data_IF_266647174515
#
_entry.id   IF_266647174515
#
_cell.length_a   1.000
_cell.length_b   1.000
_cell.length_c   1.000
_cell.angle_alpha   90.00
_cell.angle_beta   90.00
_cell.angle_gamma   90.00
#
_symmetry.space_group_name_H-M   'P 1'
#
loop_
_entity.id
_entity.type
_entity.pdbx_description
1 polymer ?
#
# COMPACT_ATOMS: atom_id res chain seq x y z
N UNK A 1 36.06 18.29 10.11
CA UNK A 1 37.62 17.87 9.48
C UNK A 1 36.80 17.14 8.24
N UNK A 2 37.40 18.19 7.15
CA UNK A 2 36.63 18.27 5.71
C UNK A 2 36.82 16.79 4.90
N UNK A 3 35.72 16.76 4.01
CA UNK A 3 35.71 15.84 2.78
C UNK A 3 36.59 15.38 2.07
N UNK A 4 37.21 14.14 1.94
CA UNK A 4 38.88 13.69 1.11
C UNK A 4 38.52 13.79 -0.29
N UNK A 5 39.19 14.74 -0.73
CA UNK A 5 39.41 14.94 -2.32
C UNK A 5 40.00 13.93 -2.77
N UNK A 6 39.20 13.85 -4.37
CA UNK A 6 39.65 13.24 -5.35
C UNK A 6 40.87 13.37 -5.92
N UNK A 7 41.52 12.31 -6.14
CA UNK A 7 42.90 11.87 -6.66
C UNK A 7 43.46 12.81 -7.68
N UNK A 8 44.27 13.87 -7.73
CA UNK A 8 44.59 14.56 -8.96
C UNK A 8 45.23 14.06 -10.12
N UNK A 9 45.17 14.18 -11.67
CA UNK A 9 45.54 13.01 -12.87
C UNK A 9 47.02 13.39 -12.76
N UNK A 10 47.69 12.34 -12.51
CA UNK A 10 49.18 12.28 -12.68
C UNK A 10 49.86 12.50 -14.07
N UNK A 11 50.57 13.53 -13.92
CA UNK A 11 51.51 13.80 -15.67
C UNK A 11 52.01 12.75 -15.90
N UNK A 12 52.25 12.28 -16.93
CA UNK A 12 52.84 11.13 -17.91
C UNK A 12 54.86 11.32 -17.70
N UNK A 13 55.34 10.65 -16.49
CA UNK A 13 56.67 10.69 -16.45
C UNK A 13 57.28 10.66 -17.89
N UNK A 14 58.42 11.69 -18.21
CA UNK A 14 59.26 11.29 -19.35
C UNK A 14 59.53 9.56 -19.17
N UNK A 15 59.48 8.21 -19.45
CA UNK A 15 60.27 7.62 -19.87
C UNK A 15 61.47 7.59 -21.23
N UNK A 16 62.67 7.64 -21.17
CA UNK A 16 63.42 7.56 -22.22
C UNK A 16 62.62 6.58 -23.63
N UNK A 17 62.64 6.67 -24.64
CA UNK A 17 62.19 5.81 -25.73
C UNK A 17 63.14 4.57 -25.73
N UNK A 18 62.73 3.33 -25.40
CA UNK A 18 63.44 2.34 -25.59
C UNK A 18 63.88 2.20 -26.88
N UNK A 19 64.74 1.47 -26.88
CA UNK A 19 65.75 1.21 -28.79
C UNK A 19 64.80 0.55 -29.37
N UNK A 20 64.45 0.71 -30.64
CA UNK A 20 63.91 0.36 -31.91
C UNK A 20 63.70 -0.90 -31.91
N UNK A 21 64.61 -1.95 -31.44
CA UNK A 21 64.86 -3.45 -31.86
C UNK A 21 64.07 -4.28 -30.71
N UNK A 22 63.60 -4.02 -29.73
CA UNK A 22 62.69 -4.54 -28.93
C UNK A 22 61.55 -4.27 -28.54
N UNK A 23 61.12 -3.78 -29.81
CA UNK A 23 59.42 -3.29 -30.74
C UNK A 23 59.50 -4.36 -31.58
N UNK A 24 59.62 -5.76 -30.99
CA UNK A 24 59.34 -6.90 -31.24
C UNK A 24 57.88 -6.45 -31.13
N UNK A 25 57.33 -6.23 -32.65
CA UNK A 25 55.73 -5.96 -32.51
C UNK A 25 55.17 -7.68 -32.36
N UNK A 26 54.69 -7.08 -31.12
CA UNK A 26 53.40 -8.30 -30.81
C UNK A 26 52.25 -7.56 -32.27
N UNK A 27 52.85 -8.58 -32.80
CA UNK A 27 51.94 -8.47 -34.34
C UNK A 27 50.70 -8.77 -33.04
N UNK A 28 49.07 -7.74 -33.05
CA UNK A 28 47.91 -7.89 -32.75
C UNK A 28 47.79 -9.67 -33.99
N UNK A 29 47.74 -10.62 -33.33
CA UNK A 29 47.35 -12.16 -33.53
C UNK A 29 45.98 -11.03 -33.99
N UNK A 30 45.70 -11.54 -35.47
CA UNK A 30 44.48 -11.31 -36.20
C UNK A 30 43.61 -12.08 -35.78
N UNK A 31 42.81 -11.97 -35.09
CA UNK A 31 42.17 -13.16 -34.28
C UNK A 31 41.25 -13.29 -35.74
N UNK A 32 41.09 -14.73 -35.99
CA UNK A 32 41.27 -15.60 -37.20
C UNK A 32 39.64 -14.93 -37.15
N UNK A 33 38.98 -14.40 -37.95
CA UNK A 33 37.65 -13.47 -38.49
C UNK A 33 37.00 -14.74 -39.37
N UNK A 34 36.57 -15.99 -38.70
CA UNK A 34 35.49 -16.87 -39.78
C UNK A 34 34.86 -16.11 -40.76
N UNK A 35 35.23 -16.10 -42.06
CA UNK A 35 34.35 -15.23 -43.24
C UNK A 35 32.67 -15.79 -43.30
N UNK A 36 32.55 -16.81 -42.78
CA UNK A 36 30.98 -17.58 -42.37
C UNK A 36 30.16 -16.79 -41.36
N UNK A 37 31.26 -15.73 -40.39
CA UNK A 37 30.25 -14.98 -39.93
C UNK A 37 30.06 -14.03 -40.14
N UNK A 38 28.74 -13.64 -40.20
CA UNK A 38 28.57 -12.21 -40.44
C UNK A 38 27.49 -11.40 -40.01
N UNK A 39 27.89 -10.31 -39.60
CA UNK A 39 26.96 -9.51 -38.18
C UNK A 39 25.26 -9.55 -38.84
N UNK A 40 24.36 -10.03 -38.57
CA UNK A 40 22.40 -9.48 -39.21
C UNK A 40 21.89 -8.79 -37.79
N UNK A 41 22.30 -7.96 -37.69
CA UNK A 41 21.47 -6.86 -36.67
C UNK A 41 20.64 -6.72 -37.17
N UNK A 42 19.09 -6.86 -36.11
CA UNK A 42 17.84 -6.81 -36.80
C UNK A 42 17.45 -5.35 -35.81
N UNK A 43 16.69 -4.76 -36.72
CA UNK A 43 15.58 -3.23 -36.50
C UNK A 43 14.62 -3.35 -35.66
N UNK A 44 14.28 -3.13 -34.33
CA UNK A 44 13.05 -3.77 -34.13
C UNK A 44 12.53 -2.19 -33.55
N UNK A 45 12.42 -1.35 -34.22
CA UNK A 45 11.26 -0.26 -34.73
C UNK A 45 10.11 -0.50 -35.36
N UNK A 46 9.08 0.24 -34.98
CA UNK A 46 7.85 0.29 -35.39
C UNK A 46 8.11 0.05 -37.36
N UNK A 47 7.28 -1.25 -36.90
CA UNK A 47 7.16 -2.28 -39.05
C UNK A 47 8.40 -2.51 -39.18
N UNK A 48 9.28 -2.94 -39.07
CA UNK A 48 10.80 -3.28 -38.86
C UNK A 48 10.29 -4.99 -38.35
N UNK A 49 11.25 -5.58 -37.50
CA UNK A 49 11.83 -6.95 -37.58
C UNK A 49 11.04 -7.35 -36.46
N UNK A 50 10.54 -8.68 -36.80
CA UNK A 50 9.83 -9.10 -35.64
C UNK A 50 10.32 -8.60 -34.01
N UNK A 51 9.45 -8.36 -33.16
CA UNK A 51 10.30 -7.69 -32.04
C UNK A 51 10.64 -8.64 -30.74
N UNK A 52 11.90 -8.64 -29.96
CA UNK A 52 12.04 -9.95 -29.49
C UNK A 52 10.82 -10.14 -28.26
N UNK A 53 10.90 -11.17 -27.42
CA UNK A 53 10.68 -11.75 -26.18
C UNK A 53 10.60 -10.36 -24.98
N UNK A 54 9.75 -9.71 -24.30
CA UNK A 54 10.02 -8.74 -23.58
C UNK A 54 9.25 -8.98 -22.29
N UNK A 55 9.30 -8.32 -21.14
CA UNK A 55 8.55 -8.64 -20.23
C UNK A 55 7.05 -8.22 -20.37
N UNK A 56 6.17 -8.66 -20.28
CA UNK A 56 4.78 -8.74 -20.48
C UNK A 56 3.32 -8.74 -19.29
N UNK A 57 4.53 -8.22 -18.11
CA UNK A 57 3.64 -8.81 -17.05
C UNK A 57 2.74 -7.51 -16.88
N UNK A 58 3.37 -6.51 -17.57
CA UNK A 58 2.33 -5.06 -16.98
C UNK A 58 1.17 -5.18 -17.59
N UNK A 59 0.86 -5.92 -18.95
CA UNK A 59 -0.04 -5.86 -19.86
C UNK A 59 -0.67 -6.97 -20.20
N UNK A 60 -0.44 -8.10 -19.16
CA UNK A 60 -1.21 -9.64 -19.14
C UNK A 60 -2.77 -9.00 -18.69
N UNK A 61 -3.72 -9.34 -18.86
CA UNK A 61 -4.58 -10.13 -18.98
C UNK A 61 -4.68 -10.88 -17.16
N UNK A 62 -4.77 -10.26 -16.42
CA UNK A 62 -4.83 -10.65 -14.86
C UNK A 62 -6.45 -11.90 -14.64
N UNK A 63 -6.35 -13.12 -14.13
CA UNK A 63 -7.22 -13.58 -13.64
C UNK A 63 -8.20 -12.35 -12.68
N UNK A 64 -9.59 -13.04 -12.28
CA UNK A 64 -10.71 -12.01 -11.68
C UNK A 64 -9.97 -11.61 -10.13
N UNK A 65 -9.84 -12.66 -9.65
CA UNK A 65 -9.36 -12.79 -7.97
C UNK A 65 -8.19 -12.31 -8.13
N UNK A 66 -7.00 -11.63 -8.88
CA UNK A 66 -6.37 -10.76 -8.65
C UNK A 66 -6.57 -9.57 -8.79
N UNK A 67 -7.18 -9.08 -10.11
CA UNK A 67 -7.67 -7.79 -10.45
C UNK A 67 -8.38 -7.16 -9.90
N UNK A 68 -9.79 -7.79 -8.75
CA UNK A 68 -10.18 -7.44 -7.52
C UNK A 68 -9.13 -6.84 -6.78
N UNK A 69 -8.49 -7.68 -6.18
CA UNK A 69 -7.58 -7.42 -5.07
C UNK A 69 -6.93 -6.35 -5.31
N UNK A 70 -6.38 -6.01 -6.53
CA UNK A 70 -5.62 -4.68 -6.87
C UNK A 70 -6.02 -3.56 -7.18
N UNK A 71 -7.67 -3.62 -7.41
CA UNK A 71 -8.77 -2.45 -7.71
C UNK A 71 -8.90 -1.71 -6.19
N UNK A 72 -9.67 -3.06 -5.23
CA UNK A 72 -9.74 -3.04 -3.70
C UNK A 72 -8.43 -2.26 -3.32
N UNK A 73 -7.53 -2.43 -3.41
CA UNK A 73 -6.25 -1.42 -2.91
C UNK A 73 -6.28 -0.04 -3.63
N UNK A 74 -6.50 0.05 -5.15
CA UNK A 74 -6.54 1.02 -5.09
C UNK A 74 -7.26 1.56 -5.09
N UNK A 75 -8.61 1.22 -4.35
CA UNK A 75 -9.93 2.66 -4.17
C UNK A 75 -9.89 2.52 -2.92
N UNK A 76 -8.84 2.10 -2.00
CA UNK A 76 -8.75 2.47 -0.83
C UNK A 76 -7.68 3.75 -0.42
N UNK A 77 -6.92 3.70 -1.57
CA UNK A 77 -6.21 5.03 -2.06
C UNK A 77 -7.35 6.07 -2.75
N UNK A 78 -7.61 6.10 -3.44
CA UNK A 78 -8.64 6.56 -4.25
C UNK A 78 -9.61 7.53 -3.74
N UNK A 79 -10.23 6.91 -2.69
CA UNK A 79 -11.41 7.33 -1.83
C UNK A 79 -11.08 8.13 -0.82
N UNK A 80 -11.15 9.07 0.10
CA UNK A 80 -11.45 10.03 0.79
C UNK A 80 -11.74 8.84 2.20
N UNK A 81 -10.39 8.41 3.04
CA UNK A 81 -10.99 7.44 4.24
C UNK A 81 -11.41 8.46 5.51
N UNK A 82 -12.23 7.67 6.22
CA UNK A 82 -12.71 8.42 7.61
C UNK A 82 -11.46 8.29 8.34
N UNK A 83 -11.21 9.12 9.29
CA UNK A 83 -10.08 9.02 9.95
C UNK A 83 -9.78 8.03 11.10
N UNK A 84 -11.19 7.43 11.64
CA UNK A 84 -10.87 6.10 12.80
C UNK A 84 -10.64 4.63 11.89
N UNK A 85 -10.54 5.36 10.52
CA UNK A 85 -10.30 3.87 9.87
C UNK A 85 -8.64 4.07 9.31
N UNK A 86 -8.18 5.44 8.70
CA UNK A 86 -6.91 5.69 8.73
C UNK A 86 -6.10 5.49 9.75
N UNK A 87 -6.12 5.81 10.77
CA UNK A 87 -5.54 5.68 12.11
C UNK A 87 -4.87 4.31 11.83
N UNK A 88 -5.51 3.46 11.54
CA UNK A 88 -4.49 1.91 11.39
C UNK A 88 -3.25 1.66 10.32
N UNK A 89 -3.66 2.92 9.29
CA UNK A 89 -2.63 3.18 8.63
C UNK A 89 -0.91 3.92 9.33
N UNK A 90 -1.16 4.37 10.45
CA UNK A 90 -0.02 4.97 11.59
C UNK A 90 0.10 4.07 12.13
N UNK A 91 0.90 3.04 11.41
CA UNK A 91 1.67 2.33 12.76
C UNK A 91 3.07 2.46 13.25
N UNK A 92 3.32 1.21 14.28
CA UNK A 92 4.81 1.66 14.85
C UNK A 92 5.87 1.27 14.15
N UNK A 93 6.73 2.17 14.15
CA UNK A 93 7.89 2.08 13.19
C UNK A 93 8.92 0.62 13.57
N UNK A 94 10.00 0.37 12.38
CA UNK A 94 10.62 -0.66 12.60
C UNK A 94 11.46 -1.47 13.57
N UNK A 95 12.01 -0.27 14.28
CA UNK A 95 13.00 -0.62 15.54
C UNK A 95 12.01 -0.72 16.54
N UNK A 96 10.83 0.23 16.55
CA UNK A 96 10.24 0.08 18.54
C UNK A 96 9.33 -1.38 18.42
N UNK A 97 9.03 -1.65 16.85
CA UNK A 97 8.21 -3.04 16.73
C UNK A 97 8.91 -3.93 17.38
N UNK A 98 10.64 -4.29 16.83
CA UNK A 98 10.86 -5.39 16.92
C UNK A 98 11.37 -5.24 18.22
N UNK A 99 11.22 -4.33 19.40
CA UNK A 99 11.65 -4.49 20.79
C UNK A 99 10.46 -4.95 21.39
N UNK A 100 9.03 -4.53 20.75
CA UNK A 100 7.65 -4.88 20.96
C UNK A 100 7.69 -6.56 21.03
N UNK A 101 8.15 -6.90 19.71
CA UNK A 101 7.98 -8.50 19.79
C UNK A 101 8.59 -9.39 19.98
N UNK A 102 9.89 -8.78 20.48
CA UNK A 102 11.13 -9.31 21.42
C UNK A 102 10.67 -9.56 23.13
N UNK A 103 10.42 -8.52 23.28
CA UNK A 103 9.41 -9.03 24.69
C UNK A 103 8.05 -9.55 24.63
N UNK A 104 7.30 -9.38 23.65
CA UNK A 104 6.15 -10.31 23.54
C UNK A 104 7.02 -11.97 23.21
N UNK A 105 8.11 -12.51 22.81
CA UNK A 105 8.75 -13.16 22.66
C UNK A 105 8.69 -14.06 23.98
N UNK A 106 9.32 -13.39 25.07
CA UNK A 106 9.39 -13.43 26.41
C UNK A 106 8.26 -14.11 26.92
N UNK A 107 6.29 -13.68 27.22
CA UNK A 107 5.55 -13.76 27.47
C UNK A 107 4.77 -14.34 26.90
N UNK A 108 5.15 -15.67 25.90
CA UNK A 108 4.55 -16.45 25.01
C UNK A 108 3.25 -17.30 25.51
N UNK A 109 2.53 -17.76 25.33
CA UNK A 109 0.81 -18.78 26.03
C UNK A 109 1.72 -19.72 25.89
N UNK A 110 1.38 -20.98 26.88
CA UNK A 110 1.66 -21.99 26.67
C UNK A 110 1.34 -23.30 25.32
N UNK A 111 2.06 -23.86 24.69
CA UNK A 111 1.78 -24.78 23.57
C UNK A 111 0.63 -25.98 24.18
N UNK A 112 -0.06 -26.64 23.55
CA UNK A 112 -0.78 -27.39 23.87
C UNK A 112 -0.13 -29.10 24.38
N UNK A 113 1.25 -29.02 23.68
CA UNK A 113 1.90 -30.31 24.33
C UNK A 113 2.38 -29.48 25.38
N UNK A 114 3.18 -28.48 25.63
CA UNK A 114 3.57 -28.38 27.40
C UNK A 114 2.22 -27.88 28.08
N UNK A 115 1.52 -27.68 27.93
CA UNK A 115 0.09 -27.81 28.40
C UNK A 115 -0.14 -29.11 28.88
N UNK A 116 -0.45 -30.55 27.99
CA UNK A 116 -0.22 -31.62 28.44
C UNK A 116 0.87 -31.96 29.41
N UNK A 117 2.36 -31.98 28.75
CA UNK A 117 3.01 -32.23 29.78
C UNK A 117 3.06 -31.90 30.95
N UNK A 118 2.76 -30.46 31.75
CA UNK A 118 2.09 -29.96 32.45
C UNK A 118 1.43 -30.57 33.15
N UNK A 119 0.59 -31.25 32.59
CA UNK A 119 -0.86 -31.71 33.33
C UNK A 119 -0.50 -32.91 33.68
N UNK A 120 -0.01 -33.47 33.04
CA UNK A 120 1.15 -34.77 33.60
C UNK A 120 1.93 -34.86 34.64
N UNK A 121 3.11 -34.29 34.25
CA UNK A 121 3.08 -33.38 35.62
C UNK A 121 2.88 -33.68 36.94
N UNK A 122 1.57 -33.12 36.67
CA UNK A 122 0.81 -32.34 38.22
C UNK A 122 0.30 -33.48 38.37
N UNK A 123 -0.55 -34.27 37.58
CA UNK A 123 -0.89 -35.82 37.88
C UNK A 123 -0.03 -36.72 38.68
N UNK A 124 0.37 -37.16 38.27
CA UNK A 124 1.81 -38.18 38.48
C UNK A 124 2.23 -37.42 40.35
N UNK A 125 2.50 -35.96 40.12
CA UNK A 125 2.84 -35.66 41.51
C UNK A 125 2.02 -35.80 42.42
N UNK A 126 0.81 -35.35 42.20
CA UNK A 126 -0.75 -35.74 42.92
C UNK A 126 -0.56 -37.21 43.38
N UNK A 127 -0.56 -38.46 42.48
CA UNK A 127 -0.71 -39.68 42.57
C UNK A 127 0.60 -39.88 43.65
N UNK A 128 2.10 -39.76 43.50
CA UNK A 128 2.95 -39.36 44.68
C UNK A 128 2.92 -38.86 45.80
N UNK A 129 1.63 -38.48 46.22
CA UNK A 129 1.26 -37.82 47.44
C UNK A 129 1.88 -36.64 48.40
N UNK A 130 2.82 -35.92 46.62
CA UNK A 130 2.31 -34.50 46.90
C UNK A 130 1.93 -33.94 47.04
N UNK A 131 1.44 -32.85 48.19
CA UNK A 131 0.30 -31.94 47.61
C UNK A 131 0.25 -30.94 47.04
N UNK A 132 -0.83 -30.49 46.01
CA UNK A 132 -0.48 -29.37 45.23
C UNK A 132 -0.07 -27.94 45.60
N UNK A 133 1.10 -27.69 45.75
CA UNK A 133 1.77 -26.53 46.48
C UNK A 133 0.80 -25.54 45.13
N UNK A 134 0.33 -24.42 45.98
CA UNK A 134 -0.29 -23.15 45.28
C UNK A 134 0.88 -22.88 44.64
N UNK A 135 0.39 -22.91 43.00
CA UNK A 135 1.38 -22.28 41.94
C UNK A 135 1.14 -20.84 41.55
N UNK A 136 2.12 -20.42 41.07
CA UNK A 136 1.94 -18.83 40.89
C UNK A 136 1.54 -18.75 39.96
N UNK A 137 0.53 -17.61 39.34
CA UNK A 137 0.02 -17.56 38.02
C UNK A 137 1.24 -17.34 37.24
N UNK A 138 1.71 -17.52 35.74
CA UNK A 138 2.37 -17.12 35.12
C UNK A 138 1.78 -15.96 34.78
N UNK A 139 3.08 -15.05 34.43
CA UNK A 139 2.87 -13.52 33.62
C UNK A 139 2.46 -14.23 32.16
N UNK A 140 1.67 -13.81 31.67
CA UNK A 140 1.49 -14.18 30.40
C UNK A 140 0.78 -13.59 29.10
N UNK A 141 0.45 -13.14 28.02
CA UNK A 141 0.23 -12.23 27.16
C UNK A 141 -1.07 -13.04 27.05
N UNK A 142 -2.56 -11.77 27.14
CA UNK A 142 -3.82 -12.21 26.59
C UNK A 142 -3.92 -11.91 25.63
N UNK A 143 -4.60 -12.77 24.71
CA UNK A 143 -4.82 -12.53 23.34
C UNK A 143 -6.36 -12.40 23.21
N UNK A 144 -6.78 -12.13 22.02
CA UNK A 144 -8.48 -11.61 21.78
C UNK A 144 -9.26 -11.15 21.72
N UNK A 145 -9.93 -10.12 21.16
CA UNK A 145 -10.40 -9.18 21.35
C UNK A 145 -11.36 -8.70 22.66
N UNK A 146 -11.93 -9.48 22.85
CA UNK A 146 -13.19 -9.78 23.96
C UNK A 146 -12.37 -9.87 25.97
N UNK A 147 -11.02 -10.80 25.41
CA UNK A 147 -10.33 -10.39 26.53
C UNK A 147 -9.10 -9.14 26.66
N UNK A 148 -9.02 -8.82 25.68
CA UNK A 148 -8.57 -7.39 25.56
C UNK A 148 -8.92 -6.03 26.31
N UNK A 149 -10.55 -5.84 25.64
CA UNK A 149 -11.47 -5.00 25.91
C UNK A 149 -11.67 -5.12 27.43
N UNK A 150 -12.30 -6.31 28.41
CA UNK A 150 -12.28 -6.83 29.83
C UNK A 150 -11.30 -6.16 30.24
N UNK A 151 -10.25 -6.39 29.79
CA UNK A 151 -9.01 -6.08 30.75
C UNK A 151 -8.82 -4.11 30.37
N UNK A 152 -8.65 -3.92 29.32
CA UNK A 152 -8.94 -2.19 29.10
C UNK A 152 -9.93 -1.75 30.44
N UNK A 153 -11.13 -2.14 30.32
CA UNK A 153 -12.47 -1.59 31.19
C UNK A 153 -12.17 -1.81 32.39
N UNK A 154 -11.47 -3.15 32.68
CA UNK A 154 -10.94 -3.24 34.22
C UNK A 154 -9.82 -2.51 34.42
N UNK A 155 -9.06 -1.87 33.45
CA UNK A 155 -7.51 -0.92 33.73
C UNK A 155 -6.59 -2.32 34.43
N UNK A 156 -6.60 -3.16 33.96
CA UNK A 156 -5.50 -4.45 34.43
C UNK A 156 -4.74 -4.23 33.34
N UNK A 157 -4.74 -3.91 31.73
CA UNK A 157 -3.93 -3.92 30.65
C UNK A 157 -3.14 -3.01 30.62
N UNK A 158 -1.52 -3.04 31.24
CA UNK A 158 -0.34 -1.93 31.25
C UNK A 158 -0.10 -1.54 29.40
N UNK A 159 -0.34 -2.22 28.52
CA UNK A 159 -0.14 -1.64 27.20
C UNK A 159 -1.03 -2.93 26.21
N UNK A 160 -1.56 -2.64 24.85
CA UNK A 160 -2.19 -3.16 24.14
C UNK A 160 -1.38 -3.13 23.30
N UNK A 161 -1.55 -3.99 22.11
CA UNK A 161 -1.03 -4.27 20.59
C UNK A 161 -2.12 -4.53 19.87
N UNK A 162 -2.25 -3.55 18.68
CA UNK A 162 -3.35 -3.76 17.96
C UNK A 162 -2.76 -4.32 16.21
N UNK A 163 -3.18 -5.12 15.71
CA UNK A 163 -2.56 -5.05 14.49
C UNK A 163 -3.35 -4.11 13.50
N UNK A 164 -3.05 -3.43 12.20
CA UNK A 164 -3.84 -3.08 11.74
C UNK A 164 -4.34 -3.21 10.18
N UNK A 165 -4.02 -5.16 9.71
CA UNK A 165 -4.39 -5.65 8.41
C UNK A 165 -5.59 -6.61 9.20
N UNK A 166 -6.49 -6.46 10.45
CA UNK A 166 -7.94 -7.17 10.74
C UNK A 166 -8.39 -7.07 9.79
N UNK A 167 -9.53 -8.19 9.31
CA UNK A 167 -10.11 -8.05 8.68
C UNK A 167 -11.43 -9.18 9.00
N UNK A 168 -12.70 -8.98 9.31
CA UNK A 168 -13.20 -7.45 9.26
C UNK A 168 -12.73 -6.60 10.18
N UNK A 169 -12.21 -5.06 9.59
CA UNK A 169 -12.18 -4.19 10.40
C UNK A 169 -12.99 -3.78 11.82
N UNK A 170 -14.01 -3.66 12.11
CA UNK A 170 -14.94 -3.40 12.53
C UNK A 170 -14.42 -3.58 13.83
N UNK A 171 -14.09 -5.07 14.53
CA UNK A 171 -13.34 -5.76 15.14
C UNK A 171 -12.48 -4.66 16.22
N UNK A 172 -11.74 -4.40 15.33
CA UNK A 172 -10.91 -3.34 15.78
C UNK A 172 -11.05 -2.13 16.24
N UNK A 173 -12.26 -1.45 15.42
CA UNK A 173 -12.47 0.10 15.26
C UNK A 173 -12.48 0.60 16.42
N UNK A 174 -13.36 0.30 17.41
CA UNK A 174 -13.32 0.66 18.95
C UNK A 174 -12.10 0.75 19.92
N UNK A 175 -10.93 -0.48 19.39
CA UNK A 175 -10.42 -0.46 20.48
C UNK A 175 -9.25 1.29 20.83
N UNK A 176 -8.86 1.32 19.66
CA UNK A 176 -7.81 2.70 20.38
C UNK A 176 -8.88 4.07 20.63
N UNK A 177 -10.00 4.10 20.34
CA UNK A 177 -10.87 5.17 21.20
C UNK A 177 -11.17 4.44 23.20
N UNK A 178 -11.16 3.58 23.08
CA UNK A 178 -11.83 2.28 24.05
C UNK A 178 -10.64 2.50 25.31
N UNK A 179 -8.86 2.55 24.58
CA UNK A 179 -7.89 2.34 25.48
C UNK A 179 -7.92 4.13 25.82
N UNK A 180 -7.84 4.79 24.96
CA UNK A 180 -7.81 6.72 25.10
C UNK A 180 -8.21 6.87 26.39
N UNK A 181 -10.09 6.48 26.42
CA UNK A 181 -10.80 6.93 27.23
C UNK A 181 -10.45 6.33 29.19
N UNK A 182 -9.59 4.95 28.84
CA UNK A 182 -9.70 4.11 29.92
C UNK A 182 -8.15 4.44 30.50
N UNK A 183 -7.45 5.37 29.75
CA UNK A 183 -6.35 5.68 30.17
C UNK A 183 -4.95 4.82 29.40
N UNK A 184 -5.29 3.72 28.90
CA UNK A 184 -4.19 2.72 28.59
C UNK A 184 -3.26 2.72 27.42
N UNK A 185 -2.57 3.06 27.53
CA UNK A 185 -1.15 3.02 25.75
C UNK A 185 -2.13 2.38 25.49
N UNK A 186 -1.73 2.38 23.91
CA UNK A 186 -1.99 1.65 22.62
C UNK A 186 -1.33 1.52 21.69
N UNK A 187 -0.80 0.67 21.14
CA UNK A 187 0.19 0.41 19.94
C UNK A 187 -0.25 -0.10 18.86
N UNK A 188 -0.21 0.49 17.60
CA UNK A 188 -0.92 0.02 16.00
C UNK A 188 0.65 -0.83 15.58
N UNK A 189 0.53 -2.21 14.98
CA UNK A 189 1.49 -3.02 14.61
C UNK A 189 1.66 -3.07 13.41
N UNK A 190 2.24 -3.65 12.32
CA UNK A 190 2.08 -4.04 11.48
C UNK A 190 2.07 -5.37 10.94
N UNK A 191 0.76 -6.40 11.05
CA UNK A 191 0.62 -7.67 10.51
C UNK A 191 0.01 -8.52 11.23
N UNK A 192 -0.94 -8.96 11.68
CA UNK A 192 -2.08 -10.04 12.48
C UNK A 192 -1.48 -10.98 12.49
N UNK A 193 -0.54 -11.28 11.30
CA UNK A 193 0.12 -12.84 11.33
C UNK A 193 1.04 -12.62 12.40
N UNK A 194 1.62 -11.86 12.34
CA UNK A 194 3.10 -12.05 13.68
C UNK A 194 2.43 -11.98 14.96
N UNK A 195 1.91 -11.48 15.14
CA UNK A 195 0.68 -11.10 16.41
C UNK A 195 0.20 -13.05 16.75
N UNK A 196 -0.41 -13.10 15.66
CA UNK A 196 -0.56 -15.08 15.67
C UNK A 196 0.40 -15.43 16.11
N UNK A 197 1.35 -15.59 15.43
CA UNK A 197 3.13 -16.47 15.81
C UNK A 197 3.29 -16.46 16.85
N UNK A 198 2.66 -15.73 18.19
CA UNK A 198 3.62 -15.21 19.12
C UNK A 198 2.75 -16.21 20.06
N UNK A 199 1.10 -16.08 19.97
CA UNK A 199 0.28 -16.90 20.26
C UNK A 199 -0.04 -18.57 20.07
N UNK A 200 0.93 -18.61 18.89
CA UNK A 200 1.10 -20.13 18.29
C UNK A 200 -0.57 -20.14 17.25
N UNK A 201 -1.16 -19.43 17.00
CA UNK A 201 -2.29 -19.23 16.15
C UNK A 201 -2.14 -18.66 14.68
N UNK A 202 -2.98 -18.77 13.19
CA UNK A 202 -2.51 -18.50 12.24
C UNK A 202 -2.78 -16.57 12.57
N UNK A 203 -3.76 -16.21 12.98
CA UNK A 203 -3.85 -14.71 13.49
C UNK A 203 -3.98 -14.37 14.47
N UNK A 204 -3.75 -13.08 14.99
CA UNK A 204 -4.35 -12.74 16.40
C UNK A 204 -4.66 -11.11 16.21
N UNK A 205 -5.69 -10.45 16.48
CA UNK A 205 -5.97 -9.04 16.00
C UNK A 205 -5.45 -8.36 16.96
N UNK A 206 -5.87 -8.79 18.50
CA UNK A 206 -4.81 -7.45 19.52
C UNK A 206 -4.17 -8.45 20.60
N UNK A 207 -3.48 -8.17 21.04
CA UNK A 207 -2.63 -8.38 22.21
C UNK A 207 -2.74 -7.40 23.57
N UNK A 208 -2.75 -7.91 24.91
CA UNK A 208 -2.39 -7.36 26.04
C UNK A 208 -1.48 -7.56 27.39
N UNK A 209 -0.54 -6.65 27.42
CA UNK A 209 0.37 -7.59 28.45
C UNK A 209 -0.84 -6.70 29.98
N UNK A 210 -0.84 -7.73 31.07
CA UNK A 210 -1.94 -7.92 31.91
C UNK A 210 -1.07 -7.77 33.24
N UNK A 211 0.45 -8.86 33.36
CA UNK A 211 1.14 -8.53 34.14
C UNK A 211 2.84 -9.01 33.63
N UNK A 212 3.78 -8.41 34.04
CA UNK A 212 4.86 -8.45 33.48
C UNK A 212 5.67 -8.58 34.89
N UNK A 213 7.08 -9.65 34.93
CA UNK A 213 7.51 -9.86 35.71
C UNK A 213 8.62 -8.45 36.26
N UNK A 214 9.28 -8.74 37.42
CA UNK A 214 9.77 -7.28 37.74
C UNK A 214 11.54 -7.02 36.97
N UNK A 215 11.80 -7.90 36.26
CA UNK A 215 13.08 -7.95 35.42
C UNK A 215 12.92 -6.78 34.19
N UNK A 216 11.65 -7.26 33.63
CA UNK A 216 11.18 -6.45 32.12
C UNK A 216 10.31 -5.42 31.93
N UNK A 217 9.98 -4.72 33.84
CA UNK A 217 9.47 -3.64 34.27
C UNK A 217 10.21 -2.21 33.56
N UNK A 218 11.07 -2.23 33.52
CA UNK A 218 11.73 -1.29 32.67
C UNK A 218 11.66 -1.15 31.05
N UNK A 219 11.86 -1.84 31.12
CA UNK A 219 11.91 -2.35 29.36
C UNK A 219 10.50 -2.03 28.63
N UNK A 220 9.39 -2.13 29.80
CA UNK A 220 8.22 -2.08 29.18
C UNK A 220 7.75 -0.31 29.39
N UNK A 221 8.28 0.25 30.78
CA UNK A 221 8.49 1.34 30.83
C UNK A 221 8.90 2.61 29.13
N UNK A 222 10.24 1.92 28.88
CA UNK A 222 10.56 2.60 27.96
C UNK A 222 9.60 2.83 27.05
N UNK A 223 9.08 1.91 26.25
CA UNK A 223 8.23 1.32 25.10
C UNK A 223 6.71 2.10 25.57
N UNK A 224 6.12 1.73 26.70
CA UNK A 224 5.09 2.46 27.34
C UNK A 224 5.17 4.32 26.97
N UNK A 225 6.18 4.53 27.01
CA UNK A 225 6.12 6.34 27.35
C UNK A 225 6.38 6.46 25.86
N UNK A 226 7.22 5.95 24.65
CA UNK A 226 7.40 5.77 23.61
C UNK A 226 6.11 5.58 22.72
N UNK A 227 5.37 4.83 23.45
CA UNK A 227 4.05 4.36 22.46
C UNK A 227 2.63 5.51 22.83
N UNK A 228 2.88 5.83 24.21
CA UNK A 228 2.00 6.42 24.63
C UNK A 228 2.22 8.37 23.53
N UNK A 229 3.43 8.91 23.74
CA UNK A 229 3.75 9.72 22.92
C UNK A 229 3.39 9.73 21.16
N UNK A 230 3.58 8.58 21.04
CA UNK A 230 3.60 8.22 19.11
C UNK A 230 1.54 7.97 18.76
N UNK A 231 0.46 7.40 20.39
CA UNK A 231 -0.89 7.32 19.68
C UNK A 231 -1.89 7.58 20.69
N UNK A 232 -0.86 7.70 22.21
CA UNK A 232 -2.52 8.13 22.64
C UNK A 232 -2.60 10.03 23.02
N UNK A 233 -1.34 10.54 22.79
CA UNK A 233 -1.41 12.21 23.07
C UNK A 233 -1.25 12.61 21.62
N UNK A 234 -1.07 12.09 20.68
CA UNK A 234 -1.45 12.58 19.28
C UNK A 234 -2.81 12.08 18.99
N UNK A 235 -3.38 11.64 19.61
CA UNK A 235 -5.07 11.11 19.19
C UNK A 235 -5.72 12.27 18.56
N UNK A 236 -5.37 13.61 19.10
CA UNK A 236 -6.98 14.10 18.57
C UNK A 236 -6.19 14.99 17.21
N UNK A 237 -4.95 15.15 16.78
CA UNK A 237 -4.44 15.45 15.27
C UNK A 237 -4.83 13.56 14.67
N UNK A 238 -4.48 12.80 14.94
CA UNK A 238 -4.81 11.67 14.10
C UNK A 238 -6.39 11.11 13.56
N UNK A 239 -7.20 11.70 15.12
CA UNK A 239 -8.56 12.01 14.66
C UNK A 239 -8.93 12.93 13.49
N UNK A 240 -8.37 13.83 13.22
CA UNK A 240 -8.93 14.72 12.55
C UNK A 240 -8.46 14.96 10.79
N UNK A 241 -6.85 14.27 10.80
CA UNK A 241 -6.27 13.71 9.50
C UNK A 241 -6.93 12.78 8.76
N UNK A 242 -7.84 13.07 7.79
CA UNK A 242 -9.05 12.30 7.24
C UNK A 242 -7.40 11.42 5.90
N UNK A 243 -7.82 10.03 5.45
CA UNK A 243 -6.59 9.42 4.70
C UNK A 243 -7.12 9.62 3.09
N UNK A 244 -6.30 8.91 2.29
CA UNK A 244 -6.66 8.48 0.60
C UNK A 244 -6.58 9.81 -0.02
N UNK A 245 -6.92 9.78 -1.15
CA UNK A 245 -7.51 10.97 -1.72
C UNK A 245 -5.99 11.36 -2.73
N UNK A 246 -5.59 9.76 -2.87
CA UNK A 246 -4.08 10.03 -3.58
C UNK A 246 -4.56 9.61 -4.83
N UNK A 247 -3.83 10.46 -6.03
CA UNK A 247 -4.34 10.20 -7.27
C UNK A 247 -3.29 9.07 -8.20
N UNK A 248 -3.56 8.89 -8.96
CA UNK A 248 -2.89 8.06 -10.10
C UNK A 248 -1.23 9.01 -10.33
N UNK A 249 -0.05 8.23 -10.03
CA UNK A 249 1.04 8.85 -11.11
C UNK A 249 1.29 9.37 -12.19
N UNK A 250 0.12 8.65 -13.17
CA UNK A 250 0.00 9.50 -14.22
C UNK A 250 -0.48 10.79 -14.79
N UNK A 251 -1.84 10.95 -13.28
CA UNK A 251 -2.30 12.16 -13.62
C UNK A 251 -1.67 13.24 -12.46
N UNK A 252 -0.99 12.27 -11.39
CA UNK A 252 -0.34 13.36 -10.69
C UNK A 252 1.17 13.84 -11.93
N UNK A 253 1.92 13.02 -12.24
CA UNK A 253 2.79 13.62 -13.29
C UNK A 253 2.25 14.49 -14.34
N UNK A 254 0.95 14.67 -15.38
CA UNK A 254 0.30 15.32 -15.60
C UNK A 254 0.12 16.75 -15.23
N UNK A 255 -0.50 16.68 -13.94
CA UNK A 255 -0.48 17.77 -13.08
C UNK A 255 0.58 18.20 -12.74
N UNK A 256 1.64 17.64 -12.33
CA UNK A 256 3.36 18.28 -12.21
C UNK A 256 4.15 18.67 -13.35
N UNK A 257 3.50 18.34 -14.53
CA UNK A 257 4.00 19.01 -16.16
C UNK A 257 3.17 20.05 -16.48
N UNK A 258 1.71 20.08 -15.80
CA UNK A 258 1.25 21.61 -16.15
C UNK A 258 1.42 22.50 -15.06
N UNK A 259 1.59 22.40 -13.91
CA UNK A 259 2.08 23.38 -13.15
C UNK A 259 3.77 23.93 -13.19
N UNK A 260 4.79 22.78 -13.53
CA UNK A 260 5.75 23.47 -13.94
C UNK A 260 5.83 24.04 -15.20
N UNK A 261 4.99 23.66 -16.01
CA UNK A 261 4.96 24.60 -17.33
C UNK A 261 4.23 25.76 -17.01
N UNK A 262 3.22 25.88 -16.33
CA UNK A 262 2.98 27.48 -15.35
C UNK A 262 3.93 28.31 -14.64
N UNK A 263 4.80 27.78 -13.84
CA UNK A 263 5.65 27.71 -12.52
C UNK A 263 6.49 28.76 -13.72
N UNK A 264 7.48 27.94 -15.11
CA UNK A 264 7.68 28.75 -16.08
C UNK A 264 7.70 29.70 -16.23
N UNK A 265 6.08 30.03 -17.34
CA UNK A 265 5.81 31.27 -17.32
C UNK A 265 5.39 32.41 -16.68
N UNK A 266 5.45 32.29 -15.37
CA UNK A 266 5.04 32.99 -14.48
C UNK A 266 6.40 33.38 -14.00
N UNK A 267 7.34 33.14 -14.16
CA UNK A 267 8.47 33.06 -13.49
C UNK A 267 9.35 34.24 -14.84
N UNK A 268 9.02 33.83 -16.00
CA UNK A 268 9.50 34.56 -16.53
C UNK A 268 8.59 35.63 -17.39
N UNK A 269 7.72 36.05 -16.91
CA UNK A 269 6.70 37.21 -17.12
C UNK A 269 7.56 38.00 -15.79
N UNK A 270 7.52 37.13 -14.95
CA UNK A 270 7.43 37.85 -13.21
C UNK A 270 9.12 38.59 -13.57
N UNK A 271 10.28 38.17 -14.30
CA UNK A 271 11.57 38.38 -14.63
C UNK A 271 11.63 39.63 -16.19
N UNK A 272 10.50 39.84 -16.58
CA UNK A 272 10.20 40.50 -17.59
C UNK A 272 9.86 41.95 -16.84
N UNK A 273 8.85 41.41 -16.47
CA UNK A 273 8.32 42.87 -15.82
C UNK A 273 9.17 43.27 -14.53
N UNK A 274 10.21 42.87 -13.98
CA UNK A 274 11.53 43.20 -13.43
C UNK A 274 12.26 44.18 -13.84
N UNK A 275 12.18 43.90 -15.28
CA UNK A 275 13.34 44.46 -16.04
C UNK A 275 12.67 45.52 -16.96
N UNK A 276 11.41 45.47 -17.33
CA UNK A 276 10.56 46.53 -18.34
C UNK A 276 10.07 47.77 -17.22
N UNK A 277 9.77 47.56 -16.37
CA UNK A 277 8.67 48.04 -15.18
C UNK A 277 7.39 48.54 -15.40
N UNK A 278 6.84 47.99 -16.76
CA UNK A 278 5.47 48.08 -17.31
C UNK A 278 5.19 46.58 -16.19
N UNK A 279 3.70 47.05 -15.87
CA UNK A 279 2.96 45.94 -15.03
C UNK A 279 2.29 45.92 -16.21
N UNK A 280 2.16 44.01 -17.00
CA UNK A 280 1.39 43.96 -17.25
C UNK A 280 -0.27 43.46 -16.76
N UNK A 281 -1.18 43.89 -17.29
CA UNK A 281 -2.64 43.65 -16.95
C UNK A 281 -2.85 42.48 -16.42
N UNK A 282 -3.51 42.35 -14.79
CA UNK A 282 -3.70 41.07 -14.37
C UNK A 282 -4.73 40.21 -14.99
N UNK A 283 -3.86 38.84 -15.47
CA UNK A 283 -4.27 37.83 -16.35
C UNK A 283 -4.55 36.92 -15.13
N UNK A 284 -6.39 37.93 -14.56
CA UNK A 284 -6.89 37.07 -13.80
C UNK A 284 -8.00 35.87 -14.41
N UNK A 285 -8.08 36.18 -15.80
CA UNK A 285 -9.28 35.60 -16.19
C UNK A 285 -8.60 34.50 -17.65
N UNK A 286 -7.93 33.62 -17.67
CA UNK A 286 -7.84 32.54 -18.62
C UNK A 286 -8.54 31.51 -18.60
N UNK A 287 -10.09 31.22 -18.59
CA UNK A 287 -10.44 30.60 -18.59
C UNK A 287 -9.92 28.88 -20.12
N UNK A 288 -8.54 28.55 -19.40
CA UNK A 288 -8.61 27.82 -20.46
C UNK A 288 -9.43 26.95 -20.77
N UNK A 289 -9.92 27.23 -21.92
CA UNK A 289 -10.51 26.36 -22.63
C UNK A 289 -10.23 24.79 -22.79
N UNK A 290 -10.38 23.52 -22.78
CA UNK A 290 -9.76 22.15 -22.64
C UNK A 290 -9.30 22.15 -24.50
N UNK A 291 -8.38 22.75 -25.19
CA UNK A 291 -8.05 21.62 -26.13
C UNK A 291 -8.02 20.40 -26.29
N UNK A 292 -9.58 20.04 -26.98
CA UNK A 292 -9.62 18.37 -27.11
C UNK A 292 -10.42 18.68 -28.54
N UNK A 293 -8.76 18.02 -29.37
CA UNK A 293 -8.52 18.00 -30.88
C UNK A 293 -7.47 17.15 -30.52
N UNK A 294 -7.03 16.37 -30.08
CA UNK A 294 -5.73 15.17 -30.63
C UNK A 294 -6.72 14.21 -31.64
N UNK A 295 -6.24 13.87 -32.50
CA UNK A 295 -7.51 13.01 -33.53
C UNK A 295 -7.39 11.56 -32.91
N UNK A 296 -8.18 10.98 -32.05
CA UNK A 296 -8.35 9.54 -32.11
C UNK A 296 -7.75 8.69 -33.27
N UNK A 297 -6.67 8.10 -32.85
CA UNK A 297 -6.06 7.30 -33.79
C UNK A 297 -7.01 6.04 -33.10
N UNK A 298 -8.30 5.58 -34.06
CA UNK A 298 -8.96 4.53 -33.40
C UNK A 298 -8.03 3.63 -34.86
N UNK A 299 -7.74 2.35 -33.83
CA UNK A 299 -6.86 1.11 -34.43
C UNK A 299 -8.03 0.39 -33.94
N UNK A 300 -8.92 -0.27 -35.03
CA UNK A 300 -9.20 -2.06 -35.72
C UNK A 300 -9.95 -1.90 -36.50
N UNK A 301 -9.61 -2.89 -37.40
CA UNK A 301 -10.62 -2.80 -38.73
C UNK A 301 -11.77 -4.24 -38.42
N UNK A 302 -12.74 -3.93 -39.45
CA UNK A 302 -13.54 -4.88 -40.23
C UNK A 302 -13.90 -5.19 -41.33
N UNK A 303 -13.57 -6.50 -41.93
CA UNK A 303 -14.30 -6.14 -43.45
C UNK A 303 -15.08 -5.61 -43.87
N UNK A 304 -15.23 -5.32 -45.35
CA UNK A 304 -16.15 -4.93 -46.10
C UNK A 304 -16.81 -6.14 -47.32
N UNK A 305 -17.89 -6.58 -46.70
CA UNK A 305 -19.05 -7.23 -46.90
C UNK A 305 -20.62 -7.26 -46.24
N UNK A 306 -21.36 -6.84 -47.07
CA UNK A 306 -22.75 -7.40 -46.80
C UNK A 306 -23.81 -6.24 -46.08
N UNK A 307 -24.89 -5.89 -47.07
CA UNK A 307 -26.01 -4.93 -46.41
C UNK A 307 -26.32 -3.38 -47.67
N UNK A 308 -26.21 -3.12 -48.87
CA UNK A 308 -27.53 -3.67 -49.48
C UNK A 308 -28.78 -3.80 -48.35
N UNK A 309 -29.46 -2.35 -49.00
CA UNK A 309 -31.06 -2.69 -48.70
C UNK A 309 -31.36 -1.76 -47.16
N UNK A 310 -32.35 -0.31 -47.18
CA UNK A 310 -33.63 -0.08 -46.32
C UNK A 310 -33.53 0.89 -45.59
N UNK A 311 -33.78 2.14 -46.11
CA UNK A 311 -34.85 3.18 -45.45
C UNK A 311 -34.61 4.43 -45.06
N UNK A 312 -33.72 5.63 -45.48
CA UNK A 312 -35.64 6.25 -45.74
C UNK A 312 -36.85 6.38 -44.79
N UNK A 313 -36.45 7.53 -44.65
CA UNK A 313 -37.55 8.28 -44.02
C UNK A 313 -37.20 7.95 -42.30
N UNK A 314 -37.43 9.24 -41.34
CA UNK A 314 -38.21 10.27 -41.21
C UNK A 314 -38.22 11.64 -40.54
N UNK A 315 -37.41 12.51 -40.85
CA UNK A 315 -37.55 14.01 -39.99
C UNK A 315 -39.13 14.72 -40.02
N UNK A 316 -39.75 15.05 -39.15
CA UNK A 316 -40.79 15.63 -39.24
C UNK A 316 -41.50 15.81 -37.66
N UNK A 317 -41.07 16.43 -36.65
CA UNK A 317 -42.32 16.98 -35.40
C UNK A 317 -42.88 17.97 -35.83
N UNK A 318 -43.99 17.96 -35.74
CA UNK A 318 -44.78 19.03 -35.26
C UNK A 318 -46.43 18.67 -35.95
N UNK A 319 -47.14 18.90 -35.36
CA UNK A 319 -48.80 19.84 -35.33
C UNK A 319 -49.87 19.19 -34.42
N UNK A 320 -50.55 19.10 -33.79
CA UNK A 320 -51.97 19.36 -33.10
C UNK A 320 -52.20 18.00 -32.79
N UNK A 321 -52.83 18.12 -31.31
CA UNK A 321 -54.25 17.75 -30.78
C UNK A 321 -55.32 17.48 -31.44
N UNK A 322 -55.55 15.88 -31.21
CA UNK A 322 -56.92 15.92 -30.72
C UNK A 322 -57.57 15.14 -29.62
N UNK A 323 -58.33 15.21 -29.17
CA UNK A 323 -59.32 14.28 -27.42
C UNK A 323 -59.81 13.06 -27.90
N UNK A 324 -59.50 12.45 -27.43
CA UNK A 324 -60.84 11.39 -27.34
C UNK A 324 -60.35 10.05 -25.82
N UNK A 325 -61.27 10.25 -24.87
CA UNK A 325 -61.63 9.52 -24.04
C UNK A 325 -61.72 8.58 -24.71
N UNK A 326 -61.76 7.26 -23.64
CA UNK A 326 -62.50 5.92 -23.23
C UNK A 326 -61.98 4.58 -22.48
N UNK A 327 -61.98 4.38 -21.52
CA UNK A 327 -62.31 3.64 -20.61
C UNK A 327 -61.48 2.63 -21.30
N UNK A 328 -61.12 1.76 -19.57
CA UNK A 328 -61.15 0.95 -19.01
C UNK A 328 -60.17 -0.14 -18.82
N UNK A 329 -59.20 -1.21 -18.16
CA UNK A 329 -59.92 -1.38 -16.49
C UNK A 329 -59.37 -3.08 -16.34
N UNK A 330 -59.20 -3.35 -15.50
CA UNK A 330 -58.99 -5.03 -15.35
C UNK A 330 -58.03 -6.12 -15.62
N UNK A 331 -57.14 -6.68 -14.87
CA UNK A 331 -57.38 -7.28 -13.76
C UNK A 331 -55.85 -8.03 -13.65
N UNK A 332 -55.47 -7.63 -12.42
CA UNK A 332 -54.30 -8.70 -11.26
C UNK A 332 -54.87 -10.47 -12.07
N UNK A 333 -53.85 -11.50 -12.36
CA UNK A 333 -54.47 -12.60 -11.72
C UNK A 333 -52.69 -13.34 -11.52
N UNK A 334 -52.60 -13.60 -10.04
CA UNK A 334 -52.03 -14.24 -9.36
C UNK A 334 -51.84 -15.93 -9.77
N UNK A 335 -50.88 -16.61 -9.98
CA UNK A 335 -50.77 -17.92 -10.11
C UNK A 335 -49.49 -18.63 -9.40
N UNK A 336 -49.75 -18.92 -7.95
CA UNK A 336 -48.80 -20.00 -7.08
C UNK A 336 -48.68 -21.49 -8.45
N UNK A 337 -47.96 -22.06 -8.10
CA UNK A 337 -47.60 -23.66 -7.52
C UNK A 337 -46.77 -24.35 -8.75
N UNK A 338 -45.79 -25.22 -8.30
CA UNK A 338 -45.38 -25.96 -7.36
C UNK A 338 -44.21 -26.85 -7.02
N UNK A 339 -43.96 -27.38 -6.17
CA UNK A 339 -43.14 -28.53 -5.57
C UNK A 339 -42.55 -29.41 -7.11
N UNK A 340 -41.10 -29.66 -7.16
CA UNK A 340 -40.30 -31.17 -7.19
C UNK A 340 -38.85 -30.53 -6.92
#
# INVERSE_FOLDING_TARGET
MAPKAAPKKGQPKRTAAVPAAIRKKVEKTKKEVNPLFEKRPKNYGIGQDIQPKRDLTRFVKFPKYVRIQRQRKILYQRLKVPPPINQFKLTLDKPTATSVFKLLGKYRPETKHQRRDRLRQKATARVAGKEAAPTKKPAVIRSGVNTVTNLVESKKAQLVVIAHDVDPIEVVLFLPALCRKMGVPYCIVKGKARLGRVVHRKTASCLAFQAINAEDRPNLAKLVETVKNNFNDRYEDVRRHWGGNTLSVKSQARKSKIEKAKTSQHSSLFALRHLTGVVPPDVTDVTLEPLISLPRRDARPVSPSICIIIICITTAKDAAAVNCDVLVGCDVLVGRRGHF
#
